data_IF_823697306047
#
_entry.id   IF_823697306047
#
_cell.length_a   1.000
_cell.length_b   1.000
_cell.length_c   1.000
_cell.angle_alpha   90.00
_cell.angle_beta   90.00
_cell.angle_gamma   90.00
#
_symmetry.space_group_name_H-M   'P 1'
#
loop_
_entity.id
_entity.type
_entity.pdbx_description
1 polymer ?
#
# COMPACT_ATOMS: atom_id res chain seq x y z
N UNK A 1 1.01 7.08 -11.85
CA UNK A 1 0.06 8.11 -11.17
C UNK A 1 -1.58 7.45 -11.14
N UNK A 2 -1.64 6.69 -10.45
CA UNK A 2 -2.75 6.44 -9.72
C UNK A 2 -3.63 7.43 -8.77
N UNK A 3 -5.27 7.75 -9.27
CA UNK A 3 -5.80 8.37 -8.07
C UNK A 3 -5.95 7.56 -7.16
N UNK A 4 -5.50 8.66 -6.04
CA UNK A 4 -5.96 7.13 -4.68
C UNK A 4 -6.99 7.48 -4.90
N UNK A 5 -8.01 6.24 -4.11
CA UNK A 5 -9.25 5.96 -4.47
C UNK A 5 -9.81 6.35 -2.94
N UNK A 6 -10.48 6.90 -3.28
CA UNK A 6 -11.41 7.25 -1.43
C UNK A 6 -11.71 6.14 -0.46
N UNK A 7 -11.53 4.82 -1.32
CA UNK A 7 -11.87 3.79 -0.40
C UNK A 7 -10.59 3.72 -0.03
N UNK A 8 -9.33 3.55 -0.52
CA UNK A 8 -8.50 3.02 0.00
C UNK A 8 -7.88 4.14 1.18
N UNK A 9 -8.00 5.41 1.04
CA UNK A 9 -7.73 6.39 2.43
C UNK A 9 -8.67 6.08 3.13
N UNK A 10 -10.07 5.93 3.26
CA UNK A 10 -10.65 4.95 4.36
C UNK A 10 -10.68 3.84 5.28
N UNK A 11 -10.20 3.23 3.90
CA UNK A 11 -9.42 1.67 4.53
C UNK A 11 -8.24 2.20 4.90
N UNK A 12 -7.21 2.50 5.01
CA UNK A 12 -6.07 3.15 5.82
C UNK A 12 -6.69 4.20 7.28
N UNK A 13 -7.59 4.75 7.10
CA UNK A 13 -8.00 5.63 8.06
C UNK A 13 -8.61 4.35 9.33
N UNK A 14 -9.63 3.78 8.39
CA UNK A 14 -9.71 2.45 9.73
C UNK A 14 -9.04 1.58 10.28
N UNK A 15 -7.87 1.17 9.59
CA UNK A 15 -7.01 0.35 10.11
C UNK A 15 -6.05 0.89 10.70
N UNK A 16 -5.84 2.35 11.00
CA UNK A 16 -5.17 3.01 11.83
C UNK A 16 -5.46 4.15 12.98
N UNK A 17 -6.71 3.42 12.88
CA UNK A 17 -7.70 4.67 13.86
C UNK A 17 -6.69 4.06 15.41
N UNK A 18 -6.30 3.33 15.78
CA UNK A 18 -5.79 3.88 17.15
C UNK A 18 -4.39 3.58 17.37
N UNK A 19 -4.08 4.48 15.96
CA UNK A 19 -2.75 4.83 16.13
C UNK A 19 -2.75 6.38 16.32
N UNK A 20 -2.23 7.07 17.30
CA UNK A 20 -1.77 8.31 17.47
C UNK A 20 -1.06 9.25 16.47
N UNK A 21 -0.19 8.34 16.16
CA UNK A 21 1.82 9.10 15.51
C UNK A 21 1.16 8.88 14.24
N UNK A 22 0.22 8.53 13.74
CA UNK A 22 0.25 8.36 12.03
C UNK A 22 -0.78 9.20 11.53
N UNK A 23 -0.33 10.09 10.24
CA UNK A 23 -1.38 10.78 9.30
C UNK A 23 -1.46 10.63 8.36
N UNK A 24 -2.29 10.07 7.50
CA UNK A 24 -2.92 9.68 6.36
C UNK A 24 -3.37 10.84 5.08
N UNK A 25 -2.13 10.94 4.69
CA UNK A 25 -2.29 12.28 3.20
C UNK A 25 -2.17 11.91 2.19
N UNK A 26 -3.29 12.18 1.44
CA UNK A 26 -2.98 11.84 -0.39
C UNK A 26 -1.89 12.83 -0.72
N UNK A 27 -1.04 12.35 -1.79
CA UNK A 27 -0.68 13.21 -2.38
C UNK A 27 -0.38 12.90 -4.27
N UNK A 28 0.10 13.63 -4.57
CA UNK A 28 0.44 13.51 -6.20
C UNK A 28 1.74 14.58 -6.63
N UNK A 29 2.45 13.91 -7.80
CA UNK A 29 3.87 14.15 -7.85
C UNK A 29 4.48 13.81 -7.32
N UNK A 30 5.94 14.00 -7.43
CA UNK A 30 7.08 13.12 -6.60
C UNK A 30 6.94 13.44 -5.23
N UNK A 31 7.60 11.83 -5.13
CA UNK A 31 7.57 11.50 -3.41
C UNK A 31 8.57 12.00 -2.97
N UNK A 32 9.86 12.80 -3.46
CA UNK A 32 10.48 13.77 -2.89
C UNK A 32 9.97 14.88 -2.75
N UNK A 33 9.50 15.21 -3.33
CA UNK A 33 8.93 16.44 -3.37
C UNK A 33 7.73 16.81 -2.38
N UNK A 34 6.86 15.99 -1.86
CA UNK A 34 6.06 15.68 -1.06
C UNK A 34 6.68 15.51 0.49
N UNK A 35 7.79 14.70 0.50
CA UNK A 35 8.38 14.47 1.48
C UNK A 35 9.17 15.86 2.06
N UNK A 36 9.19 16.59 1.26
CA UNK A 36 10.48 16.92 1.77
C UNK A 36 9.10 19.08 2.32
N UNK A 37 7.44 18.86 1.39
CA UNK A 37 6.44 19.66 2.39
C UNK A 37 6.87 18.99 3.35
N UNK A 38 6.35 17.71 3.92
CA UNK A 38 6.21 17.59 5.02
C UNK A 38 7.04 17.32 6.24
N UNK A 39 8.25 18.16 5.75
CA UNK A 39 9.73 17.88 6.70
C UNK A 39 9.86 16.91 7.03
N UNK A 40 9.69 15.90 6.00
CA UNK A 40 10.06 14.33 6.59
C UNK A 40 11.43 13.78 5.95
N UNK A 41 11.94 13.36 6.21
CA UNK A 41 14.18 13.31 5.74
C UNK A 41 14.16 11.49 5.99
N UNK A 42 13.02 11.08 6.22
CA UNK A 42 13.18 9.16 5.94
C UNK A 42 12.10 8.95 5.67
N UNK A 43 12.12 7.95 4.48
CA UNK A 43 10.80 7.14 3.31
C UNK A 43 11.34 5.58 3.72
N UNK A 44 10.51 5.30 4.46
CA UNK A 44 10.35 3.65 4.65
C UNK A 44 9.48 3.08 3.96
N UNK A 45 10.18 2.03 3.13
CA UNK A 45 9.66 1.34 2.07
C UNK A 45 9.74 -0.41 2.36
N UNK A 46 8.59 -1.35 2.31
CA UNK A 46 8.64 -2.54 2.60
C UNK A 46 8.93 -3.45 1.51
N UNK A 47 9.55 -4.86 1.80
CA UNK A 47 10.21 -5.37 0.78
C UNK A 47 9.76 -6.65 0.99
N UNK A 48 9.36 -7.65 -0.01
CA UNK A 48 8.89 -8.94 -0.27
C UNK A 48 9.91 -9.88 -0.85
N UNK A 49 9.89 -9.52 -1.50
CA UNK A 49 10.92 -10.78 -2.94
C UNK A 49 12.12 -9.94 -3.71
N UNK A 50 12.63 -10.83 -3.80
CA UNK A 50 14.10 -10.01 -4.62
C UNK A 50 13.62 -8.81 -5.81
N UNK A 51 12.95 -9.59 -6.48
CA UNK A 51 12.01 -8.48 -7.54
C UNK A 51 11.50 -6.93 -6.83
N UNK A 52 10.87 -7.20 -5.71
CA UNK A 52 10.71 -5.68 -5.24
C UNK A 52 11.77 -5.24 -4.92
N UNK A 53 13.17 -5.38 -4.23
CA UNK A 53 14.08 -5.08 -4.42
C UNK A 53 14.46 -4.50 -5.21
N UNK A 54 14.75 -4.76 -6.53
CA UNK A 54 15.69 -4.22 -7.74
C UNK A 54 15.12 -2.90 -8.03
N UNK A 55 13.52 -3.18 -7.77
CA UNK A 55 12.91 -1.85 -8.07
C UNK A 55 12.46 -0.86 -6.98
N UNK A 56 12.65 -1.15 -5.65
CA UNK A 56 12.60 -0.45 -4.74
C UNK A 56 14.23 0.62 -4.53
N UNK A 57 15.17 -0.30 -4.57
CA UNK A 57 16.21 0.15 -4.70
C UNK A 57 16.77 0.85 -5.78
N UNK A 58 16.42 0.63 -7.20
CA UNK A 58 16.53 1.79 -7.92
C UNK A 58 15.48 3.10 -7.70
N UNK A 59 14.30 2.77 -7.27
CA UNK A 59 13.98 4.15 -6.84
C UNK A 59 14.15 4.79 -5.85
N UNK A 60 14.88 4.30 -4.54
CA UNK A 60 15.68 5.14 -3.37
C UNK A 60 16.49 5.88 -3.95
N UNK A 61 17.39 5.28 -5.16
CA UNK A 61 18.75 5.80 -5.40
C UNK A 61 18.41 6.93 -6.05
N UNK A 62 17.48 7.24 -6.95
CA UNK A 62 16.32 8.28 -7.87
C UNK A 62 16.04 9.34 -7.26
N UNK A 63 15.24 9.11 -5.74
CA UNK A 63 14.94 9.69 -4.82
C UNK A 63 16.61 10.61 -4.30
N UNK A 64 17.15 10.06 -3.84
CA UNK A 64 18.41 10.46 -3.44
C UNK A 64 19.23 11.38 -4.21
N UNK A 65 19.11 11.19 -5.67
CA UNK A 65 19.83 11.57 -6.78
C UNK A 65 19.21 13.08 -6.63
N UNK A 66 17.73 12.95 -7.01
CA UNK A 66 16.83 14.20 -6.57
C UNK A 66 16.75 14.87 -5.44
N UNK A 67 16.79 14.44 -4.25
CA UNK A 67 17.14 15.02 -2.76
C UNK A 67 17.98 14.17 -2.42
N UNK A 68 19.19 14.63 -1.30
CA UNK A 68 20.55 14.00 -0.96
C UNK A 68 19.99 14.12 0.65
N UNK A 69 18.78 15.10 0.95
CA UNK A 69 18.44 15.04 2.06
C UNK A 69 17.51 14.06 2.81
N UNK A 70 16.91 12.94 1.82
CA UNK A 70 16.13 12.21 2.25
C UNK A 70 16.84 10.75 1.75
N UNK A 71 16.38 10.20 2.97
CA UNK A 71 17.23 8.54 2.81
C UNK A 71 15.81 7.91 2.95
N UNK A 72 16.20 6.39 2.40
CA UNK A 72 15.58 5.60 2.21
C UNK A 72 15.38 4.25 2.79
N UNK A 73 14.62 3.74 3.68
CA UNK A 73 15.08 2.48 5.25
C UNK A 73 14.02 1.78 4.79
N UNK A 74 14.70 0.10 4.19
CA UNK A 74 13.89 -0.98 4.11
C UNK A 74 13.68 -1.93 4.83
N UNK A 75 12.25 -1.96 5.06
CA UNK A 75 11.90 -3.35 6.20
C UNK A 75 11.11 -4.52 5.34
N UNK A 76 11.73 -5.77 5.68
CA UNK A 76 11.82 -6.92 4.91
C UNK A 76 10.42 -7.72 6.02
N UNK A 77 9.22 -8.02 4.91
CA UNK A 77 8.64 -8.71 5.53
C UNK A 77 8.22 -9.55 6.46
N UNK A 78 7.45 -10.05 7.22
CA UNK A 78 7.51 -11.69 7.86
C UNK A 78 7.15 -12.65 6.86
N UNK A 79 8.21 -14.06 6.92
CA UNK A 79 7.67 -14.71 6.13
C UNK A 79 6.58 -15.19 5.87
N UNK A 80 5.47 -15.50 7.02
CA UNK A 80 3.79 -15.70 7.06
C UNK A 80 3.35 -14.87 5.93
N UNK A 81 4.06 -13.44 5.21
CA UNK A 81 3.28 -12.46 4.33
C UNK A 81 3.89 -12.21 3.10
N UNK A 82 5.22 -12.74 3.21
CA UNK A 82 5.77 -12.57 1.87
C UNK A 82 5.50 -12.93 0.67
N UNK A 83 4.77 -14.02 0.72
CA UNK A 83 3.87 -14.19 -0.60
C UNK A 83 2.75 -13.53 -1.29
N UNK A 84 2.49 -12.59 0.09
CA UNK A 84 1.04 -12.27 -0.18
C UNK A 84 0.82 -10.52 -1.44
N UNK A 85 -0.13 -10.79 -2.16
CA UNK A 85 0.33 -9.78 -3.27
C UNK A 85 -1.10 -8.75 -3.22
N UNK A 86 -1.58 -7.40 -3.59
CA UNK A 86 -2.80 -7.43 -3.89
C UNK A 86 -3.59 -8.00 -5.53
N UNK A 87 -2.74 -8.64 -5.92
CA UNK A 87 -3.48 -9.50 -7.35
C UNK A 87 -3.75 -10.93 -6.63
N UNK A 88 -2.62 -11.59 -5.66
CA UNK A 88 -3.27 -12.81 -4.99
C UNK A 88 -4.45 -12.38 -4.57
N UNK A 89 -4.76 -11.43 -3.34
CA UNK A 89 -5.90 -11.06 -2.26
C UNK A 89 -6.98 -11.34 -3.10
N UNK A 90 -6.85 -10.14 -4.53
CA UNK A 90 -8.27 -9.78 -5.06
C UNK A 90 -8.91 -11.25 -6.29
N UNK A 91 -7.42 -12.06 -6.83
CA UNK A 91 -8.27 -13.44 -7.11
C UNK A 91 -8.71 -14.09 -5.73
N UNK A 92 -8.70 -14.43 -4.77
CA UNK A 92 -8.80 -15.14 -3.77
C UNK A 92 -10.62 -14.67 -3.13
N UNK A 93 -10.53 -13.13 -3.44
CA UNK A 93 -12.03 -12.18 -3.25
C UNK A 93 -12.51 -12.88 -4.75
N UNK A 94 -12.20 -12.74 -5.73
CA UNK A 94 -13.52 -12.66 -6.77
C UNK A 94 -13.65 -14.40 -7.20
N UNK A 95 -12.84 -15.41 -5.97
CA UNK A 95 -13.42 -16.90 -6.04
C UNK A 95 -14.39 -16.95 -4.90
N UNK A 96 -14.62 -16.14 -3.83
CA UNK A 96 -15.36 -16.19 -3.18
C UNK A 96 -14.52 -16.98 -1.36
N UNK A 97 -13.41 -16.47 -1.46
CA UNK A 97 -12.46 -17.44 -0.36
C UNK A 97 -12.42 -16.41 0.34
N UNK A 98 -12.03 -17.52 1.38
CA UNK A 98 -12.02 -16.64 2.88
C UNK A 98 -11.11 -15.62 2.75
N UNK A 99 -10.83 -14.17 2.98
CA UNK A 99 -9.95 -13.19 3.04
C UNK A 99 -9.61 -13.08 4.89
N UNK A 100 -10.09 -13.26 5.56
CA UNK A 100 -9.63 -13.00 7.27
C UNK A 100 -8.63 -12.94 7.70
N UNK A 101 -7.73 -14.58 7.22
CA UNK A 101 -6.37 -14.88 7.13
C UNK A 101 -5.59 -13.27 6.43
N UNK A 102 -5.70 -13.15 5.34
CA UNK A 102 -5.07 -12.15 4.39
C UNK A 102 -4.62 -10.86 4.84
N UNK A 103 -6.12 -10.55 5.23
CA UNK A 103 -5.99 -8.75 5.05
C UNK A 103 -6.66 -8.57 6.52
N UNK A 104 -6.85 -7.37 6.75
CA UNK A 104 -7.69 -6.42 7.84
C UNK A 104 -8.73 -6.82 7.66
N UNK A 105 -10.25 -7.01 8.39
CA UNK A 105 -11.50 -7.30 8.32
C UNK A 105 -11.95 -6.30 7.33
N UNK A 106 -11.62 -4.91 8.17
CA UNK A 106 -11.84 -3.65 6.95
C UNK A 106 -12.01 -3.25 5.54
N UNK A 107 -10.57 -4.10 5.46
CA UNK A 107 -10.07 -4.32 4.50
C UNK A 107 -10.92 -5.75 3.52
N UNK A 108 -11.29 -6.48 4.00
CA UNK A 108 -11.91 -7.93 3.33
C UNK A 108 -13.11 -7.88 3.38
N UNK A 109 -14.13 -6.49 3.93
CA UNK A 109 -15.19 -6.16 3.53
C UNK A 109 -15.52 -5.39 2.88
N UNK A 110 -14.51 -4.57 2.01
CA UNK A 110 -14.31 -3.12 1.03
C UNK A 110 -14.35 -4.26 -0.15
N UNK A 111 -13.48 -5.15 -0.27
CA UNK A 111 -13.17 -6.11 -1.57
C UNK A 111 -14.29 -7.07 -1.86
N UNK A 112 -14.78 -7.63 -0.52
CA UNK A 112 -16.44 -8.26 -1.22
C UNK A 112 -17.66 -7.25 -1.37
N UNK A 113 -17.65 -6.12 -1.20
CA UNK A 113 -18.81 -5.21 -1.66
C UNK A 113 -18.35 -4.90 -3.14
N UNK A 114 -17.20 -4.64 -3.27
CA UNK A 114 -16.50 -4.37 -4.75
C UNK A 114 -16.58 -5.49 -5.79
N UNK A 115 -16.73 -6.98 -5.02
CA UNK A 115 -16.32 -7.92 -6.37
C UNK A 115 -18.53 -8.29 -5.86
N UNK A 116 -19.13 -8.11 -5.36
CA UNK A 116 -20.28 -7.87 -5.72
C UNK A 116 -21.37 -6.92 -6.28
N UNK A 117 -20.96 -5.97 -6.34
CA UNK A 117 -21.26 -4.87 -7.59
C UNK A 117 -20.67 -5.58 -8.64
N UNK A 118 -19.67 -5.78 -9.17
CA UNK A 118 -19.25 -6.34 -10.51
C UNK A 118 -20.36 -7.68 -10.80
N UNK A 119 -20.49 -8.28 -9.91
CA UNK A 119 -21.49 -9.13 -10.42
C UNK A 119 -22.51 -8.70 -10.24
N UNK A 120 -23.24 -7.73 -10.06
CA UNK A 120 -24.51 -7.75 -10.72
C UNK A 120 -24.31 -6.71 -12.49
N UNK A 121 -23.26 -6.13 -13.02
CA UNK A 121 -23.31 -5.94 -14.26
C UNK A 121 -23.17 -6.86 -14.88
N UNK A 122 -23.42 -8.18 -15.11
CA UNK A 122 -23.28 -9.84 -15.98
C UNK A 122 -24.58 -10.27 -15.82
N UNK A 123 -25.42 -9.83 -15.67
CA UNK A 123 -27.30 -10.38 -15.85
C UNK A 123 -27.62 -10.13 -16.53
#
# INVERSE_FOLDING_TARGET
>A
SSDVCSSDLKMLKEVTKDLDNIRIVPFDGLLVEFASRMNAGLVIRGLRAITDFEYELQMSQTNQKLDPNIETMFLTTSIEYSYLSSTTVREIAAFGGDLTQFVPEAVALELEKKMNTKGECNK
#
